data_IF_669200694725
#
_entry.id   IF_669200694725
#
_cell.length_a   1.000
_cell.length_b   1.000
_cell.length_c   1.000
_cell.angle_alpha   90.00
_cell.angle_beta   90.00
_cell.angle_gamma   90.00
#
_symmetry.space_group_name_H-M   'P 1'
#
loop_
_entity.id
_entity.type
_entity.pdbx_description
1 polymer ?
#
# COMPACT_ATOMS: atom_id res chain seq x y z
N UNK A 1 22.24 -24.60 -5.59
CA UNK A 1 20.91 -24.67 -6.09
C UNK A 1 19.95 -24.06 -5.11
N UNK A 2 20.19 -23.82 -3.83
CA UNK A 2 19.21 -23.01 -2.70
C UNK A 2 19.10 -21.61 -3.35
N UNK A 3 20.28 -20.78 -4.30
CA UNK A 3 19.82 -19.84 -4.93
C UNK A 3 19.05 -18.82 -6.02
N UNK A 4 19.23 -20.21 -6.88
CA UNK A 4 18.16 -20.17 -8.14
C UNK A 4 17.17 -20.59 -7.73
N UNK A 5 16.91 -21.31 -6.60
CA UNK A 5 15.20 -21.11 -6.05
C UNK A 5 14.70 -19.84 -5.53
N UNK A 6 15.36 -19.50 -4.66
CA UNK A 6 15.50 -18.23 -4.00
C UNK A 6 15.35 -17.12 -5.17
N UNK A 7 16.04 -16.92 -6.07
CA UNK A 7 15.27 -15.60 -6.88
C UNK A 7 14.43 -16.08 -7.95
N UNK A 8 13.91 -17.19 -8.26
CA UNK A 8 12.48 -18.08 -8.76
C UNK A 8 11.67 -17.10 -8.26
N UNK A 9 11.70 -17.92 -6.95
CA UNK A 9 10.43 -17.50 -5.54
C UNK A 9 10.30 -15.69 -5.73
N UNK A 10 11.20 -15.16 -5.62
CA UNK A 10 11.72 -13.62 -5.30
C UNK A 10 10.97 -13.22 -6.56
N UNK A 11 11.38 -13.39 -7.93
CA UNK A 11 10.74 -13.05 -9.05
C UNK A 11 9.11 -13.34 -9.08
N UNK A 12 8.95 -14.72 -8.55
CA UNK A 12 7.30 -14.74 -8.73
C UNK A 12 6.62 -13.69 -7.86
N UNK A 13 7.08 -13.66 -6.61
CA UNK A 13 6.19 -12.60 -5.84
C UNK A 13 6.32 -11.18 -5.67
N UNK A 14 7.51 -10.75 -6.67
CA UNK A 14 7.09 -9.76 -7.96
C UNK A 14 6.59 -9.49 -8.91
N UNK A 15 6.32 -10.36 -9.00
CA UNK A 15 5.32 -10.41 -10.47
C UNK A 15 4.14 -10.08 -9.87
N UNK A 16 3.58 -10.94 -8.74
CA UNK A 16 2.17 -11.08 -8.33
C UNK A 16 1.90 -9.54 -7.54
N UNK A 17 3.44 -9.18 -6.75
CA UNK A 17 2.79 -7.31 -6.23
C UNK A 17 2.40 -6.34 -7.07
N UNK A 18 3.65 -6.61 -8.71
CA UNK A 18 3.12 -5.97 -9.38
C UNK A 18 1.56 -6.14 -9.86
N UNK A 19 0.65 -7.02 -10.18
CA UNK A 19 -0.19 -7.65 -10.55
C UNK A 19 -1.11 -6.44 -9.75
N UNK A 20 -0.97 -6.96 -8.51
CA UNK A 20 -1.70 -6.81 -7.20
C UNK A 20 -1.72 -5.24 -7.08
N UNK A 21 -0.66 -4.64 -7.34
CA UNK A 21 -0.24 -3.15 -7.34
C UNK A 21 -1.13 -2.62 -8.71
N UNK A 22 -1.34 -2.60 -9.60
CA UNK A 22 -1.99 -2.28 -10.62
C UNK A 22 -3.72 -2.29 -11.10
N UNK A 23 -3.55 -3.45 -10.58
CA UNK A 23 -5.39 -4.00 -10.46
C UNK A 23 -5.90 -2.47 -8.71
N UNK A 24 -4.76 -2.62 -7.77
CA UNK A 24 -5.22 -1.76 -6.69
C UNK A 24 -5.00 -0.10 -7.28
N UNK A 25 -4.14 0.17 -8.21
CA UNK A 25 -4.64 1.35 -8.50
C UNK A 25 -5.56 1.85 -9.83
N UNK A 26 -5.79 1.29 -10.82
CA UNK A 26 -6.82 0.89 -11.29
C UNK A 26 -8.45 1.15 -10.48
N UNK A 27 -8.22 0.10 -9.58
CA UNK A 27 -9.65 0.40 -8.17
C UNK A 27 -9.53 1.95 -7.92
N UNK A 28 -8.47 2.34 -7.66
CA UNK A 28 -8.05 3.96 -6.71
C UNK A 28 -8.68 4.58 -8.29
N UNK A 29 -7.90 4.90 -9.03
CA UNK A 29 -8.25 5.61 -10.17
C UNK A 29 -9.61 5.86 -11.16
N UNK A 30 -10.40 4.82 -10.79
CA UNK A 30 -12.04 4.54 -11.00
C UNK A 30 -12.68 5.04 -9.96
N UNK A 31 -11.85 4.84 -8.62
CA UNK A 31 -13.15 5.73 -7.56
C UNK A 31 -12.62 7.05 -7.58
N UNK A 32 -11.48 7.33 -7.82
CA UNK A 32 -10.54 8.90 -7.28
C UNK A 32 -10.42 9.46 -9.03
N UNK A 33 -11.72 9.98 -9.39
CA UNK A 33 -12.08 10.52 -10.89
C UNK A 33 -11.10 11.78 -10.76
N UNK A 34 -11.09 11.99 -12.22
CA UNK A 34 -9.98 13.69 -12.40
C UNK A 34 -10.92 14.95 -11.47
N UNK A 35 -12.42 15.07 -11.75
CA UNK A 35 -13.21 15.75 -11.42
C UNK A 35 -12.85 15.81 -9.44
N UNK A 36 -12.76 14.67 -8.90
CA UNK A 36 -12.70 14.72 -7.21
C UNK A 36 -11.75 15.05 -6.91
N UNK A 37 -10.59 14.72 -7.66
CA UNK A 37 -9.11 15.40 -7.38
C UNK A 37 -9.52 16.97 -7.95
N UNK A 38 -9.89 17.78 -8.39
CA UNK A 38 -10.08 19.01 -8.77
C UNK A 38 -11.18 19.67 -7.85
N UNK A 39 -12.05 18.92 -7.29
CA UNK A 39 -12.52 19.39 -6.52
C UNK A 39 -12.50 19.03 -5.03
N UNK A 40 -11.32 18.40 -5.18
CA UNK A 40 -10.59 18.73 -3.70
C UNK A 40 -9.78 19.50 -3.58
N UNK A 41 -8.87 19.60 -4.62
CA UNK A 41 -7.90 21.05 -4.85
C UNK A 41 -8.28 21.99 -4.91
N UNK A 42 -9.90 22.19 -5.13
CA UNK A 42 -10.62 23.60 -5.21
C UNK A 42 -10.95 23.73 -3.95
N UNK A 43 -11.48 22.77 -3.18
CA UNK A 43 -10.94 23.25 -1.90
C UNK A 43 -10.40 23.81 -0.68
N UNK A 44 -8.88 23.30 -1.71
CA UNK A 44 -7.76 24.22 -0.26
C UNK A 44 -7.41 25.41 -1.97
N UNK A 45 -8.13 25.99 -2.37
CA UNK A 45 -7.94 27.04 -3.91
C UNK A 45 -6.76 26.80 -4.85
N UNK A 46 -6.43 25.47 -5.01
CA UNK A 46 -5.43 25.23 -5.81
C UNK A 46 -6.02 24.92 -6.71
N UNK A 47 -5.97 25.80 -7.92
CA UNK A 47 -6.48 25.22 -9.55
C UNK A 47 -5.68 25.44 -10.65
N UNK A 48 -4.27 25.46 -9.90
CA UNK A 48 -2.93 25.08 -11.18
C UNK A 48 -2.86 23.76 -11.51
N UNK A 49 -2.58 23.07 -12.98
CA UNK A 49 -2.49 21.72 -12.90
C UNK A 49 -1.08 21.01 -11.93
N UNK A 50 -0.21 21.77 -12.10
CA UNK A 50 0.61 21.64 -11.19
C UNK A 50 0.82 21.49 -9.78
N UNK A 51 0.30 22.38 -9.05
CA UNK A 51 -0.61 22.47 -7.38
C UNK A 51 -1.14 21.17 -7.21
N UNK A 52 -2.33 21.10 -8.26
CA UNK A 52 -3.32 19.65 -8.27
C UNK A 52 -2.07 18.58 -8.30
N UNK A 53 -1.16 18.11 -9.24
CA UNK A 53 -0.52 16.90 -9.26
C UNK A 53 0.07 17.13 -8.07
N UNK A 54 0.97 18.13 -7.56
CA UNK A 54 1.13 17.67 -6.27
C UNK A 54 0.82 17.97 -4.80
N UNK A 55 -0.55 17.98 -4.66
CA UNK A 55 -1.40 17.51 -3.88
C UNK A 55 -2.20 16.14 -3.81
N UNK A 56 -1.92 15.36 -5.31
CA UNK A 56 -2.24 14.22 -5.41
C UNK A 56 -0.78 13.69 -4.82
N UNK A 57 0.30 13.65 -5.42
CA UNK A 57 1.44 12.90 -4.85
C UNK A 57 1.58 13.24 -3.51
N UNK A 58 1.54 14.13 -3.07
CA UNK A 58 1.50 14.20 -1.49
C UNK A 58 0.30 13.65 -0.84
N UNK A 59 -0.80 13.62 -1.19
CA UNK A 59 -2.10 13.00 -1.09
C UNK A 59 -1.49 11.47 -0.75
N UNK A 60 -0.92 10.88 -1.93
CA UNK A 60 -0.43 9.13 -2.28
C UNK A 60 0.62 9.03 -1.24
N UNK A 61 1.48 9.69 -0.99
CA UNK A 61 2.81 9.43 0.11
C UNK A 61 1.89 9.43 1.62
N UNK A 62 1.60 10.14 1.64
CA UNK A 62 0.83 10.12 2.93
C UNK A 62 -0.24 8.46 3.64
N UNK A 63 -1.28 8.28 2.27
CA UNK A 63 -1.71 7.06 2.52
C UNK A 63 -1.21 6.14 2.24
N UNK A 64 0.00 5.94 2.05
CA UNK A 64 1.15 4.79 1.58
C UNK A 64 1.94 4.47 2.81
N UNK A 65 2.55 5.94 3.59
CA UNK A 65 2.69 5.97 4.90
C UNK A 65 1.60 5.41 5.66
N UNK A 66 0.88 5.71 5.55
CA UNK A 66 -0.73 4.96 6.45
C UNK A 66 -1.05 3.47 6.53
N UNK A 67 -0.64 3.06 5.31
CA UNK A 67 -0.92 1.41 5.03
C UNK A 67 0.61 0.72 5.49
N UNK A 68 1.37 1.23 5.50
CA UNK A 68 2.79 0.62 5.96
C UNK A 68 2.77 0.39 7.55
N UNK A 69 2.27 1.92 8.08
CA UNK A 69 2.00 1.84 9.32
C UNK A 69 1.18 0.26 9.47
N UNK A 70 0.17 0.30 9.13
CA UNK A 70 -1.18 -0.58 9.23
C UNK A 70 -0.22 -1.76 8.68
N UNK A 71 -0.13 -2.45 7.88
CA UNK A 71 0.87 -3.47 7.60
C UNK A 71 1.97 -4.34 8.59
N UNK A 72 2.56 -2.67 9.21
CA UNK A 72 3.50 -2.95 10.35
C UNK A 72 3.02 -3.48 11.59
N UNK A 73 1.75 -2.73 11.73
CA UNK A 73 1.03 -2.89 13.12
C UNK A 73 0.42 -4.59 13.48
N UNK A 74 -0.48 -4.76 12.08
CA UNK A 74 -0.80 -5.98 11.39
C UNK A 74 0.21 -7.42 11.86
N UNK A 75 1.38 -6.90 11.21
CA UNK A 75 2.24 -7.90 11.57
C UNK A 75 2.90 -8.38 12.81
N UNK A 76 2.78 -7.39 13.87
CA UNK A 76 3.44 -6.96 15.20
C UNK A 76 1.73 -7.88 15.49
N UNK A 77 0.68 -7.78 15.53
CA UNK A 77 0.10 -8.40 15.95
C UNK A 77 -0.29 -9.92 16.16
N UNK A 78 -0.08 -9.89 14.76
CA UNK A 78 0.31 -11.41 14.33
C UNK A 78 1.16 -12.44 15.05
N UNK A 79 2.47 -11.75 15.05
CA UNK A 79 3.52 -12.16 15.33
C UNK A 79 3.32 -12.86 17.35
N UNK A 80 2.77 -11.13 17.83
CA UNK A 80 2.77 -11.04 19.23
C UNK A 80 1.11 -12.26 19.71
N UNK A 81 0.42 -12.43 18.68
CA UNK A 81 -0.75 -13.83 18.81
C UNK A 81 0.34 -15.25 18.60
N UNK A 82 0.55 -15.35 17.68
CA UNK A 82 1.35 -16.44 17.15
C UNK A 82 2.06 -17.04 18.52
N UNK A 83 3.16 -16.24 18.89
CA UNK A 83 3.71 -16.28 20.28
C UNK A 83 3.38 -16.87 21.60
N UNK A 84 1.72 -16.32 21.77
CA UNK A 84 1.21 -16.76 22.96
C UNK A 84 0.75 -17.95 22.80
N UNK A 85 0.34 -18.05 21.52
CA UNK A 85 -0.66 -19.48 21.28
C UNK A 85 0.76 -20.47 21.50
N UNK A 86 1.98 -20.48 20.99
CA UNK A 86 3.01 -21.57 21.40
C UNK A 86 3.43 -21.26 23.04
N UNK A 87 3.17 -20.28 23.57
CA UNK A 87 3.67 -20.34 25.44
C UNK A 87 2.25 -21.48 26.03
N UNK A 88 1.08 -21.14 25.26
CA UNK A 88 0.20 -21.98 26.28
C UNK A 88 -0.36 -23.79 25.67
N UNK A 89 0.33 -23.88 24.44
CA UNK A 89 0.53 -25.22 24.00
C UNK A 89 1.48 -26.11 24.73
N UNK A 90 2.17 -25.40 25.23
CA UNK A 90 3.99 -25.89 26.08
C UNK A 90 3.41 -26.01 27.52
N UNK A 91 2.45 -25.88 27.93
CA UNK A 91 2.03 -26.59 29.41
C UNK A 91 0.78 -27.73 29.14
#
# INVERSE_FOLDING_TARGET
MKLVKLLLATMGYLLVFIVVFTVLTQVIDNFITDDAIRNFASFFGIHDAEGILDLYQNTAMVVSALLALGVTLLCRLHIRRKLRTIEQGAE
#
